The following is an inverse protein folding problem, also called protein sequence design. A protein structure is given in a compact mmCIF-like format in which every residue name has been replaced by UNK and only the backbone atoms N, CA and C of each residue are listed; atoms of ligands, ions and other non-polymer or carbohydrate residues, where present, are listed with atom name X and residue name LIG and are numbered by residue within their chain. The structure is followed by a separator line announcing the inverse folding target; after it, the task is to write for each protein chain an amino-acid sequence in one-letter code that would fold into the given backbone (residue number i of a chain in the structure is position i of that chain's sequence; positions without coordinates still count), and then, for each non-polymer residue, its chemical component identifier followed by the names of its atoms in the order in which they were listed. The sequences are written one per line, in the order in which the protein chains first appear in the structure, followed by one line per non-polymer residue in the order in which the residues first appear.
data_IF_251447650232
#
_entry.id   IF_251447650232
#
_cell.length_a   1.000
_cell.length_b   1.000
_cell.length_c   1.000
_cell.angle_alpha   90.00
_cell.angle_beta   90.00
_cell.angle_gamma   90.00
#
_symmetry.space_group_name_H-M   'P 1'
#
loop_
_entity.id
_entity.type
_entity.pdbx_description
1 polymer ?
#
# COMPACT_ATOMS: atom_id res chain seq x y z
N UNK A 1 -10.56 -2.46 6.91
CA UNK A 1 -9.08 -1.81 7.21
C UNK A 1 -9.32 0.10 7.06
N UNK A 2 -8.47 0.74 7.20
CA UNK A 2 -9.10 2.42 7.43
C UNK A 2 -8.18 2.50 5.78
N UNK A 3 -9.33 3.30 5.56
CA UNK A 3 -9.43 4.25 4.32
C UNK A 3 -7.86 5.92 4.52
N UNK A 4 -6.80 5.41 3.81
CA UNK A 4 -6.18 6.80 4.27
C UNK A 4 -5.13 7.48 3.45
N UNK A 5 -4.40 8.59 3.28
CA UNK A 5 -4.02 9.18 2.07
C UNK A 5 -2.61 8.92 2.94
N UNK A 6 -1.50 9.69 1.98
CA UNK A 6 -0.28 9.61 1.70
C UNK A 6 0.51 10.38 1.16
N UNK A 7 0.77 11.72 1.81
CA UNK A 7 1.22 13.27 1.29
C UNK A 7 2.45 13.12 1.45
N UNK A 8 3.66 13.62 0.52
CA UNK A 8 5.32 13.81 0.69
C UNK A 8 5.40 14.86 0.42
N UNK A 9 6.22 15.86 0.91
CA UNK A 9 6.53 17.25 0.67
C UNK A 9 8.52 17.31 0.61
N UNK A 10 8.90 16.91 -0.51
CA UNK A 10 10.46 16.93 -1.09
C UNK A 10 10.94 18.07 -0.28
N UNK A 11 12.47 17.65 0.09
CA UNK A 11 13.14 19.22 1.48
C UNK A 11 14.22 18.66 0.08
N UNK A 12 15.05 19.99 -0.08
CA UNK A 12 16.07 20.46 -0.51
C UNK A 12 16.96 19.98 0.96
N UNK A 13 17.99 19.21 0.63
CA UNK A 13 19.20 18.33 1.49
C UNK A 13 20.02 18.99 2.79
N UNK A 14 19.47 20.91 2.20
CA UNK A 14 20.47 22.18 3.17
C UNK A 14 19.14 22.53 3.52
N UNK A 15 17.70 22.38 3.38
CA UNK A 15 16.46 23.41 4.04
C UNK A 15 16.03 22.67 4.97
N UNK A 16 15.32 23.44 5.72
CA UNK A 16 14.65 22.67 6.80
C UNK A 16 13.70 21.71 6.30
N UNK A 17 13.09 21.03 6.59
CA UNK A 17 12.13 19.97 6.38
C UNK A 17 10.63 21.50 6.53
N UNK A 18 9.61 20.36 5.98
CA UNK A 18 7.74 21.01 6.43
C UNK A 18 7.76 20.62 7.37
N UNK A 19 8.03 20.19 8.23
CA UNK A 19 7.20 19.83 9.35
C UNK A 19 6.81 20.49 10.53
N UNK A 20 7.70 21.74 10.86
CA UNK A 20 7.13 22.69 11.85
C UNK A 20 5.67 22.92 11.10
N UNK A 21 5.98 23.47 10.01
CA UNK A 21 4.95 24.95 9.16
C UNK A 21 3.29 23.08 9.05
N UNK A 22 3.48 22.06 8.56
CA UNK A 22 2.53 21.70 8.73
C UNK A 22 2.22 21.48 10.14
N UNK A 23 2.95 21.32 11.08
CA UNK A 23 2.54 20.77 12.76
C UNK A 23 1.44 21.92 13.25
N UNK A 24 2.65 23.55 13.06
CA UNK A 24 1.39 24.55 13.37
C UNK A 24 0.59 24.51 12.52
N UNK A 25 0.52 24.49 11.24
CA UNK A 25 -0.80 24.78 10.75
C UNK A 25 -2.20 24.06 10.55
N UNK A 26 -1.73 22.46 11.35
CA UNK A 26 -2.37 20.90 11.79
C UNK A 26 -3.92 22.57 13.43
N UNK A 27 -2.60 22.52 14.29
CA UNK A 27 -3.31 23.16 15.36
C UNK A 27 -3.52 24.46 14.93
N UNK A 28 -3.66 25.66 13.45
CA UNK A 28 -4.09 26.76 13.45
C UNK A 28 -5.70 26.67 12.14
N UNK A 29 -5.28 25.65 11.27
CA UNK A 29 -6.14 25.29 10.67
C UNK A 29 -7.15 24.54 10.66
N UNK A 30 -7.69 23.42 11.37
CA UNK A 30 -8.27 23.00 11.71
C UNK A 30 -9.20 22.87 12.74
N UNK A 31 -10.76 22.92 12.53
CA UNK A 31 -11.65 23.74 13.52
C UNK A 31 -11.32 22.69 15.21
N UNK A 32 -11.37 21.75 14.53
CA UNK A 32 -11.17 20.57 15.88
C UNK A 32 -9.48 20.22 16.45
N UNK A 33 -9.62 20.72 17.61
CA UNK A 33 -8.21 20.39 18.23
C UNK A 33 -7.89 19.67 18.34
N UNK A 34 -6.22 19.47 17.68
CA UNK A 34 -5.28 17.94 17.42
C UNK A 34 -4.67 17.57 18.63
N UNK A 35 -5.20 16.67 19.08
CA UNK A 35 -4.36 15.62 20.18
C UNK A 35 -3.33 14.62 19.78
N UNK A 36 -2.50 14.76 20.27
CA UNK A 36 -1.17 14.37 20.40
C UNK A 36 -1.27 13.03 21.15
N UNK A 37 -1.27 11.73 20.72
CA UNK A 37 -1.62 10.43 20.96
C UNK A 37 -0.57 9.83 21.08
N UNK A 38 0.71 9.69 20.22
CA UNK A 38 1.88 9.08 20.11
C UNK A 38 2.70 9.24 19.37
N UNK A 39 3.60 8.32 19.07
CA UNK A 39 4.62 8.35 18.19
C UNK A 39 4.73 7.15 17.08
N UNK A 40 5.24 7.26 15.56
CA UNK A 40 5.25 6.29 14.67
C UNK A 40 7.07 6.25 14.12
N UNK A 41 7.10 5.58 13.79
CA UNK A 41 7.91 4.77 12.52
C UNK A 41 8.10 4.20 11.60
N UNK A 42 8.48 4.10 10.14
CA UNK A 42 8.68 3.45 9.32
C UNK A 42 10.10 3.16 8.66
N UNK A 43 10.21 2.20 7.78
CA UNK A 43 11.08 1.95 7.27
C UNK A 43 10.85 1.28 5.95
N UNK A 44 11.41 1.87 5.01
CA UNK A 44 11.18 1.33 3.44
C UNK A 44 12.99 1.21 3.04
N UNK A 45 12.84 -0.14 2.12
CA UNK A 45 14.14 -0.13 1.62
C UNK A 45 13.81 -0.57 -0.10
N UNK A 46 14.76 0.17 -1.00
CA UNK A 46 14.39 -0.55 -2.47
C UNK A 46 15.46 -0.99 -2.99
N UNK A 47 15.25 -2.11 -3.94
CA UNK A 47 16.13 -2.66 -4.56
C UNK A 47 15.66 -2.84 -5.98
N UNK A 48 16.74 -2.62 -6.60
CA UNK A 48 16.28 -2.78 -8.31
C UNK A 48 17.66 -4.02 -8.88
N UNK A 49 16.65 -4.37 -9.91
CA UNK A 49 17.65 -5.73 -10.68
C UNK A 49 19.12 -5.05 -11.28
N UNK A 50 20.35 -5.85 -10.48
CA UNK A 50 21.77 -5.29 -11.36
C UNK A 50 21.59 -5.36 -12.49
N UNK A 51 20.99 -6.79 -13.78
CA UNK A 51 21.59 -6.23 -14.63
C UNK A 51 20.79 -5.30 -15.63
N UNK A 52 20.30 -4.32 -14.94
CA UNK A 52 19.50 -3.03 -15.27
C UNK A 52 20.47 -2.07 -15.43
N UNK A 53 21.25 -2.33 -14.56
CA UNK A 53 22.43 -1.29 -13.92
C UNK A 53 23.88 -1.45 -15.01
N UNK A 54 24.05 -2.12 -15.60
CA UNK A 54 24.49 -2.06 -16.76
C UNK A 54 24.93 -1.77 -17.66
N UNK A 55 25.83 -0.40 -18.35
CA UNK A 55 25.61 -0.07 -19.90
C UNK A 55 25.86 -1.19 -20.84
N UNK A 56 24.94 -1.47 -21.61
CA UNK A 56 24.76 -2.56 -22.73
C UNK A 56 26.35 -3.10 -23.29
N UNK A 57 26.44 -4.24 -23.01
CA UNK A 57 27.73 -4.97 -23.79
C UNK A 57 27.32 -5.78 -24.97
N UNK A 58 25.57 -5.81 -25.21
CA UNK A 58 25.46 -6.31 -26.26
C UNK A 58 23.53 -6.05 -26.77
N UNK A 59 23.24 -6.04 -27.78
CA UNK A 59 22.21 -5.36 -28.28
C UNK A 59 20.92 -5.88 -27.68
N UNK A 60 21.06 -6.28 -27.06
CA UNK A 60 19.56 -7.02 -26.46
C UNK A 60 19.09 -6.74 -25.53
N UNK A 61 16.82 -6.41 -25.92
CA UNK A 61 16.35 -5.76 -25.38
C UNK A 61 16.84 -5.05 -23.86
N UNK A 62 16.74 -3.15 -24.16
CA UNK A 62 16.65 -2.82 -22.87
C UNK A 62 15.60 -3.22 -22.07
N UNK A 63 16.22 -4.21 -20.90
CA UNK A 63 15.59 -4.81 -19.55
C UNK A 63 14.60 -3.63 -19.00
N UNK A 64 13.40 -3.47 -18.91
CA UNK A 64 12.82 -2.93 -18.49
C UNK A 64 13.20 -3.31 -16.50
N UNK A 65 13.94 -1.63 -16.20
CA UNK A 65 14.29 -1.82 -14.60
C UNK A 65 13.07 -2.75 -13.98
N UNK A 66 13.41 -3.53 -13.20
CA UNK A 66 12.29 -4.57 -11.87
C UNK A 66 12.82 -4.19 -11.07
N UNK A 67 11.84 -3.76 -9.91
CA UNK A 67 12.41 -3.05 -8.45
C UNK A 67 11.70 -4.32 -7.43
N UNK A 68 12.18 -4.26 -6.47
CA UNK A 68 11.91 -4.79 -4.94
C UNK A 68 11.13 -4.15 -3.97
N UNK A 69 10.35 -3.74 -3.47
CA UNK A 69 10.40 -2.76 -2.29
C UNK A 69 9.97 -3.88 -0.98
N UNK A 70 10.40 -3.13 0.68
CA UNK A 70 9.93 -3.44 1.87
C UNK A 70 9.53 -2.37 2.49
N UNK A 71 8.95 -2.91 3.01
CA UNK A 71 8.19 -1.47 4.22
C UNK A 71 7.86 -2.53 5.50
N UNK A 72 8.26 -1.38 6.83
CA UNK A 72 7.67 -2.07 7.80
C UNK A 72 7.19 -0.76 8.44
N UNK A 73 6.38 -0.93 8.89
CA UNK A 73 5.50 0.32 9.99
C UNK A 73 5.11 -0.15 11.10
N UNK A 74 5.60 0.94 12.24
CA UNK A 74 5.63 0.48 13.73
C UNK A 74 4.34 0.02 13.81
N UNK A 75 3.42 0.31 13.58
CA UNK A 75 1.82 0.31 13.88
C UNK A 75 1.30 -1.28 13.28
N UNK A 76 1.85 -1.79 12.27
CA UNK A 76 1.37 -3.14 11.91
C UNK A 76 2.99 -4.03 12.64
N UNK A 77 2.78 -4.37 13.93
CA UNK A 77 4.39 -4.94 14.37
C UNK A 77 4.15 -6.34 13.83
N UNK A 78 3.21 -6.86 13.21
CA UNK A 78 3.61 -8.66 12.58
C UNK A 78 3.61 -8.69 11.42
N UNK A 79 2.92 -7.66 10.47
CA UNK A 79 3.16 -7.64 9.13
C UNK A 79 4.64 -6.44 8.72
N UNK A 80 5.32 -7.51 7.47
CA UNK A 80 6.20 -6.57 6.58
C UNK A 80 5.86 -7.24 5.70
N UNK A 81 5.63 -5.40 4.38
CA UNK A 81 5.22 -5.45 3.06
C UNK A 81 6.03 -5.68 2.05
N UNK A 82 6.21 -6.63 0.98
CA UNK A 82 6.72 -6.72 0.17
C UNK A 82 6.30 -6.62 -1.13
N UNK A 83 7.05 -5.47 -1.84
CA UNK A 83 6.28 -5.11 -3.56
C UNK A 83 7.12 -4.96 -4.51
N UNK A 84 6.90 -6.33 -5.58
CA UNK A 84 8.12 -6.62 -6.48
C UNK A 84 7.02 -6.29 -7.58
N UNK A 85 7.46 -6.17 -8.98
CA UNK A 85 7.71 -5.86 -10.24
C UNK A 85 7.60 -7.47 -10.86
N UNK A 86 6.40 -7.25 -11.49
CA UNK A 86 6.27 -8.75 -12.30
C UNK A 86 7.25 -8.92 -13.40
N UNK A 87 7.23 -9.99 -13.75
CA UNK A 87 7.97 -10.33 -14.91
C UNK A 87 6.79 -10.30 -16.26
N UNK A 88 7.00 -9.41 -17.34
CA UNK A 88 6.38 -10.08 -18.64
C UNK A 88 7.32 -11.34 -19.10
N UNK A 89 6.19 -12.40 -18.69
CA UNK A 89 6.37 -13.96 -19.59
C UNK A 89 5.52 -13.89 -20.46
N UNK A 90 6.21 -14.32 -21.56
CA UNK A 90 6.13 -14.18 -23.07
C UNK A 90 4.59 -14.07 -23.25
N UNK A 91 3.57 -12.99 -23.82
CA UNK A 91 2.89 -12.73 -24.65
C UNK A 91 3.19 -13.61 -25.77
N UNK A 92 2.44 -14.20 -26.50
CA UNK A 92 2.88 -15.28 -27.66
C UNK A 92 3.88 -14.61 -28.54
N UNK A 93 5.15 -15.90 -28.84
CA UNK A 93 5.47 -15.57 -30.43
C UNK A 93 4.82 -15.51 -31.32
N UNK A 94 4.47 -14.62 -31.68
CA UNK A 94 4.15 -15.13 -33.30
C UNK A 94 5.34 -14.36 -33.75
N UNK A 95 5.91 -14.63 -34.84
CA UNK A 95 6.80 -14.56 -35.97
C UNK A 95 6.32 -13.61 -36.92
N UNK A 96 6.15 -12.60 -37.18
CA UNK A 96 6.03 -12.10 -38.41
C UNK A 96 7.21 -11.87 -39.07
N UNK A 97 7.10 -12.29 -39.94
CA UNK A 97 8.43 -11.97 -41.23
C UNK A 97 8.64 -10.21 -41.77
N UNK A 98 9.76 -9.96 -41.36
CA UNK A 98 10.29 -8.47 -41.85
C UNK A 98 10.28 -8.73 -42.89
N UNK A 99 9.29 -7.57 -43.40
CA UNK A 99 9.69 -7.22 -44.84
C UNK A 99 10.09 -6.06 -44.76
N UNK A 100 11.51 -5.37 -45.51
CA UNK A 100 12.28 -4.41 -45.55
C UNK A 100 11.65 -3.20 -46.16
N UNK A 101 11.86 -2.04 -46.23
CA UNK A 101 11.94 -1.01 -47.22
C UNK A 101 12.67 -0.18 -45.99
N UNK A 102 13.98 0.79 -47.17
CA UNK A 102 14.65 2.07 -46.66
C UNK A 102 14.16 2.85 -47.30
N UNK A 103 14.03 3.89 -46.35
CA UNK A 103 14.23 5.42 -46.89
C UNK A 103 14.60 6.43 -46.29
N UNK A 104 15.50 7.92 -46.37
CA UNK A 104 16.23 8.22 -44.83
C UNK A 104 15.28 9.61 -45.72
N UNK A 105 15.59 10.58 -43.71
CA UNK A 105 15.42 12.13 -44.57
C UNK A 105 15.29 12.58 -42.74
N UNK A 106 16.68 13.50 -42.86
CA UNK A 106 16.35 14.48 -42.05
C UNK A 106 15.40 15.67 -41.87
N UNK A 107 14.85 16.31 -40.81
CA UNK A 107 14.61 17.89 -40.19
C UNK A 107 14.75 17.48 -39.08
N UNK A 108 15.73 18.66 -38.35
CA UNK A 108 15.06 18.96 -37.01
C UNK A 108 14.41 19.98 -36.58
N UNK A 109 13.74 19.85 -35.33
CA UNK A 109 12.67 20.84 -34.70
C UNK A 109 12.79 20.85 -33.07
N UNK A 110 12.93 21.49 -32.43
CA UNK A 110 12.87 21.68 -30.65
C UNK A 110 11.56 22.00 -30.55
N UNK A 111 11.66 21.27 -29.47
CA UNK A 111 9.93 21.24 -28.71
C UNK A 111 10.19 20.86 -26.84
N UNK A 112 10.18 21.76 -25.90
CA UNK A 112 9.61 21.17 -24.64
C UNK A 112 8.95 19.86 -24.44
N UNK A 113 9.65 18.90 -23.59
CA UNK A 113 9.04 18.38 -23.45
C UNK A 113 8.24 17.94 -22.38
N UNK A 114 7.27 18.49 -21.53
CA UNK A 114 6.61 18.18 -20.33
C UNK A 114 6.23 16.70 -20.18
N UNK A 115 6.35 16.04 -19.63
CA UNK A 115 6.02 14.44 -18.96
C UNK A 115 4.97 14.95 -18.74
N UNK A 116 3.52 15.12 -19.22
CA UNK A 116 2.54 14.39 -18.52
C UNK A 116 1.97 12.95 -18.59
N UNK A 117 2.08 13.09 -17.32
CA UNK A 117 1.48 11.60 -16.45
C UNK A 117 -0.38 11.35 -17.37
N UNK A 118 0.17 10.47 -18.43
CA UNK A 118 -1.68 10.20 -18.44
C UNK A 118 -2.02 9.08 -18.02
N UNK A 119 -1.95 8.77 -16.78
CA UNK A 119 -2.58 7.45 -16.00
C UNK A 119 -3.33 6.45 -16.94
N UNK A 120 -2.71 5.00 -17.79
CA UNK A 120 -3.18 4.20 -18.67
C UNK A 120 -4.51 3.40 -17.24
N UNK A 121 -5.28 3.29 -17.39
CA UNK A 121 -6.61 2.49 -16.45
C UNK A 121 -6.17 0.99 -16.89
N UNK A 122 -4.69 0.17 -16.41
CA UNK A 122 -4.47 -1.06 -16.65
C UNK A 122 -3.54 -0.79 -14.83
N UNK A 123 -4.20 -2.41 -14.18
CA UNK A 123 -3.93 -2.98 -13.19
C UNK A 123 -1.97 -2.46 -12.66
N UNK A 124 -1.39 -2.29 -11.40
CA UNK A 124 -0.50 -2.15 -11.29
C UNK A 124 0.42 -4.08 -12.05
N UNK A 125 1.46 -3.94 -12.71
CA UNK A 125 1.91 -5.13 -12.90
C UNK A 125 3.26 -5.32 -12.24
N UNK A 126 2.86 -5.27 -10.80
CA UNK A 126 3.37 -5.18 -9.50
C UNK A 126 2.52 -6.20 -8.40
N UNK A 127 3.22 -7.07 -7.57
CA UNK A 127 2.45 -8.01 -6.61
C UNK A 127 2.82 -7.20 -5.24
N UNK A 128 2.21 -7.24 -4.78
CA UNK A 128 2.02 -7.19 -3.29
C UNK A 128 1.75 -8.31 -2.16
N UNK A 129 3.05 -8.64 -1.32
CA UNK A 129 3.02 -9.74 -0.71
C UNK A 129 3.46 -9.08 0.52
N UNK A 130 2.42 -9.80 2.01
CA UNK A 130 2.66 -9.47 3.37
C UNK A 130 3.43 -10.72 3.86
N UNK A 131 4.04 -10.52 4.79
CA UNK A 131 5.17 -11.54 5.08
C UNK A 131 5.26 -11.08 6.99
N UNK A 132 5.55 -12.44 7.64
CA UNK A 132 5.62 -12.09 9.34
C UNK A 132 7.02 -10.81 8.97
N UNK A 133 6.92 -9.56 9.80
CA UNK A 133 7.74 -8.68 9.97
C UNK A 133 9.45 -9.13 10.17
N UNK A 134 9.46 -10.50 11.27
CA UNK A 134 10.81 -10.68 11.55
C UNK A 134 11.25 -11.64 10.19
N UNK A 135 10.54 -11.98 9.04
CA UNK A 135 10.56 -12.92 7.88
C UNK A 135 11.19 -11.86 6.86
N UNK A 136 10.05 -10.53 6.84
CA UNK A 136 11.04 -9.43 6.18
C UNK A 136 12.17 -8.80 6.14
N UNK A 137 12.90 -9.11 7.05
CA UNK A 137 14.51 -8.57 7.80
C UNK A 137 15.02 -9.62 7.46
N UNK A 138 14.87 -10.81 7.57
CA UNK A 138 15.67 -12.04 7.09
C UNK A 138 15.52 -11.98 5.47
N UNK A 139 14.58 -11.82 4.43
CA UNK A 139 14.18 -11.93 3.15
C UNK A 139 15.49 -10.64 2.65
N UNK A 140 14.69 -9.55 3.26
CA UNK A 140 15.92 -8.17 2.86
C UNK A 140 17.84 -8.80 2.41
N UNK A 141 18.08 -9.24 3.97
CA UNK A 141 19.48 -10.13 4.00
C UNK A 141 19.67 -10.82 3.02
N UNK A 142 19.21 -12.31 2.75
CA UNK A 142 19.50 -13.03 1.90
C UNK A 142 19.09 -12.24 0.61
N UNK A 143 18.20 -11.01 0.06
CA UNK A 143 19.03 -10.76 -1.30
C UNK A 143 19.85 -9.71 -1.21
N UNK A 144 20.33 -9.08 -0.10
CA UNK A 144 21.48 -8.19 0.02
C UNK A 144 22.67 -9.32 -0.46
N UNK A 145 22.78 -10.19 0.09
CA UNK A 145 24.38 -10.81 0.64
C UNK A 145 23.94 -12.30 -0.60
N UNK A 146 22.97 -13.26 -0.72
CA UNK A 146 22.81 -13.71 -1.65
C UNK A 146 22.70 -13.85 -2.84
N UNK A 147 22.14 -13.08 -2.99
CA UNK A 147 21.16 -12.38 -4.84
C UNK A 147 21.66 -11.24 -5.17
N UNK A 148 22.73 -10.68 -4.54
CA UNK A 148 23.59 -9.54 -4.86
C UNK A 148 23.75 -9.41 -6.53
N UNK A 149 24.29 -10.75 -7.39
CA UNK A 149 24.19 -10.76 -8.71
C UNK A 149 22.81 -10.48 -9.53
N UNK A 150 21.88 -10.50 -8.81
CA UNK A 150 20.60 -10.22 -9.40
C UNK A 150 19.82 -9.23 -8.94
N UNK A 151 19.78 -8.52 -7.74
CA UNK A 151 19.55 -7.43 -6.48
C UNK A 151 20.63 -6.51 -6.16
N UNK A 152 20.30 -5.03 -6.52
CA UNK A 152 21.22 -3.73 -5.64
C UNK A 152 20.22 -3.52 -5.36
N UNK A 153 20.65 -2.84 -3.80
CA UNK A 153 20.30 -2.29 -2.79
C UNK A 153 20.20 -0.81 -3.19
N UNK A 154 19.15 0.03 -3.29
CA UNK A 154 19.56 1.42 -3.99
C UNK A 154 19.33 2.67 -2.82
N UNK A 155 18.64 2.39 -1.64
CA UNK A 155 18.57 3.17 -0.77
C UNK A 155 17.93 2.74 0.30
N UNK A 156 17.64 2.89 1.52
CA UNK A 156 16.76 2.82 2.42
C UNK A 156 16.44 4.24 3.25
N UNK A 157 15.08 4.61 3.31
CA UNK A 157 14.26 5.55 3.83
C UNK A 157 13.70 5.20 5.16
N UNK A 158 13.92 6.03 6.28
CA UNK A 158 13.07 6.05 7.45
C UNK A 158 12.18 7.16 8.07
N UNK A 159 11.15 7.03 8.14
CA UNK A 159 10.70 8.15 9.85
C UNK A 159 11.14 7.98 10.92
N UNK A 160 11.90 8.48 11.42
CA UNK A 160 12.49 7.92 12.78
C UNK A 160 11.82 8.80 14.24
N UNK A 161 10.03 8.26 14.48
CA UNK A 161 9.71 8.73 15.98
C UNK A 161 8.97 10.01 15.09
N UNK A 162 8.16 9.78 14.19
CA UNK A 162 7.11 10.59 13.59
C UNK A 162 6.32 11.12 14.78
N UNK A 163 5.53 11.83 14.48
CA UNK A 163 4.33 12.68 15.50
C UNK A 163 2.83 11.65 15.15
N UNK A 164 1.89 11.24 16.21
CA UNK A 164 0.93 11.35 15.64
C UNK A 164 -0.60 12.20 16.62
N UNK A 165 -1.27 12.69 15.56
CA UNK A 165 -2.60 13.21 16.39
C UNK A 165 -3.66 12.85 15.54
N UNK A 166 -4.64 12.85 16.56
CA UNK A 166 -6.12 12.62 16.35
C UNK A 166 -6.78 14.08 16.16
N UNK A 167 -7.87 13.90 15.26
CA UNK A 167 -8.60 15.07 14.96
C UNK A 167 -9.71 15.31 14.19
N UNK A 168 -10.96 14.91 15.05
CA UNK A 168 -12.06 14.38 14.93
C UNK A 168 -12.00 13.36 14.38
N UNK A 169 -12.86 13.39 12.99
CA UNK A 169 -12.59 11.78 11.97
C UNK A 169 -11.82 11.37 11.59
N UNK A 170 -9.98 12.39 11.73
CA UNK A 170 -9.25 12.25 11.33
C UNK A 170 -7.90 11.53 12.17
N UNK A 171 -7.29 10.55 11.79
CA UNK A 171 -5.78 10.72 12.35
C UNK A 171 -4.55 11.14 11.56
N UNK A 172 -3.90 11.81 11.78
CA UNK A 172 -3.00 12.37 11.29
C UNK A 172 -1.27 11.93 11.76
N UNK A 173 -0.74 11.06 11.02
CA UNK A 173 0.66 10.92 11.17
C UNK A 173 1.80 11.94 10.45
N UNK A 174 2.23 12.55 11.18
CA UNK A 174 3.26 13.59 10.56
C UNK A 174 4.84 13.11 10.94
N UNK A 175 5.75 12.66 9.80
CA UNK A 175 7.34 12.81 10.02
C UNK A 175 8.04 13.36 9.33
N UNK A 176 9.32 13.39 9.26
CA UNK A 176 10.94 13.52 8.77
C UNK A 176 11.14 12.48 8.01
N UNK A 177 11.47 12.40 6.49
CA UNK A 177 12.03 11.30 5.96
C UNK A 177 12.88 11.92 5.95
N UNK A 178 14.18 10.31 6.05
CA UNK A 178 15.29 10.57 6.08
C UNK A 178 15.72 8.89 5.62
N UNK A 179 16.77 9.18 4.21
CA UNK A 179 17.24 8.53 3.95
C UNK A 179 18.80 7.81 4.80
N UNK A 180 19.05 6.63 5.22
CA UNK A 180 19.51 6.22 6.14
C UNK A 180 20.55 5.58 5.65
N UNK A 181 20.81 5.22 4.30
CA UNK A 181 21.22 4.53 3.19
C UNK A 181 21.44 4.74 1.79
N UNK A 182 22.46 4.99 0.76
CA UNK A 182 23.62 4.45 0.81
C UNK A 182 24.09 5.53 1.92
N UNK A 183 23.69 7.13 2.14
CA UNK A 183 24.62 8.42 2.34
C UNK A 183 23.25 8.64 3.10
N UNK A 184 23.24 9.16 4.20
CA UNK A 184 22.46 9.62 5.51
C UNK A 184 21.98 11.64 4.78
N UNK A 185 20.71 11.84 4.79
CA UNK A 185 20.14 12.82 4.04
C UNK A 185 18.55 12.58 4.44
N UNK A 186 18.60 13.96 5.04
CA UNK A 186 16.96 14.57 4.70
C UNK A 186 16.71 14.67 3.46
N UNK A 187 15.23 14.16 3.21
CA UNK A 187 14.55 13.83 2.26
C UNK A 187 13.14 14.88 2.02
N UNK A 188 12.37 14.66 3.35
CA UNK A 188 11.03 15.47 3.05
C UNK A 188 10.37 15.59 4.30
N UNK A 189 9.22 15.46 4.12
CA UNK A 189 7.91 15.28 5.01
C UNK A 189 7.63 14.46 4.50
N UNK A 190 6.49 13.63 5.54
CA UNK A 190 5.34 12.53 5.41
C UNK A 190 4.26 12.91 5.78
N UNK A 191 3.26 12.61 5.67
CA UNK A 191 1.83 12.81 6.28
C UNK A 191 1.63 11.63 5.87
N UNK A 192 0.93 11.18 7.22
CA UNK A 192 -0.94 10.21 6.66
C UNK A 192 -1.67 10.26 6.86
N UNK A 193 -2.89 10.91 6.39
CA UNK A 193 -4.08 11.06 6.65
C UNK A 193 -4.75 9.36 6.90
N UNK A 194 -5.60 9.40 8.05
CA UNK A 194 -6.48 8.26 7.91
C UNK A 194 -7.37 8.89 8.32
N UNK A 195 -8.74 7.43 8.10
CA UNK A 195 -10.23 8.53 8.04
C UNK A 195 -10.98 7.29 8.56
N UNK A 196 -11.62 7.90 9.95
CA UNK A 196 -11.62 6.90 11.21
C UNK A 196 -13.33 6.99 11.53
N UNK A 197 -13.63 8.38 10.55
CA UNK A 197 -15.23 7.80 10.86
C UNK A 197 -15.74 6.82 9.80
N UNK A 198 -17.44 6.78 10.07
CA UNK A 198 -18.14 5.33 9.38
C UNK A 198 -17.82 4.87 8.44
N UNK A 199 -17.53 3.82 7.55
CA UNK A 199 -17.26 3.34 6.87
C UNK A 199 -17.27 1.76 6.13
N UNK A 200 -18.05 1.64 5.44
CA UNK A 200 -18.55 0.36 4.41
C UNK A 200 -17.33 -0.52 4.39
N UNK A 201 -16.08 0.12 4.34
CA UNK A 201 -14.65 -0.85 3.81
C UNK A 201 -14.64 -1.51 5.66
N UNK A 202 -14.33 -0.45 6.32
CA UNK A 202 -14.26 -1.12 7.95
C UNK A 202 -14.97 -2.24 8.09
N UNK A 203 -15.94 -2.59 7.80
CA UNK A 203 -17.43 -2.71 8.15
C UNK A 203 -17.07 -4.25 7.67
N UNK A 204 -16.64 -4.57 6.03
CA UNK A 204 -16.48 -5.37 5.36
C UNK A 204 -15.28 -6.05 5.79
N UNK A 205 -13.74 -5.59 6.03
CA UNK A 205 -12.94 -6.07 6.76
C UNK A 205 -13.23 -6.70 8.17
N UNK A 206 -13.69 -5.61 9.06
CA UNK A 206 -14.35 -6.40 10.60
C UNK A 206 -15.15 -8.02 11.09
N UNK A 207 -16.26 -7.67 9.87
CA UNK A 207 -16.90 -8.99 9.37
C UNK A 207 -16.20 -10.31 9.05
N UNK A 208 -15.02 -10.03 7.99
CA UNK A 208 -14.89 -11.13 7.62
C UNK A 208 -13.99 -11.61 8.76
N UNK A 209 -12.60 -10.81 9.51
CA UNK A 209 -12.16 -11.43 10.73
C UNK A 209 -13.38 -12.17 11.74
N UNK A 210 -13.95 -11.82 12.10
CA UNK A 210 -15.12 -12.57 13.44
C UNK A 210 -15.93 -13.47 12.35
N UNK A 211 -15.87 -13.70 11.13
CA UNK A 211 -16.41 -15.10 10.51
C UNK A 211 -14.98 -15.94 10.55
N UNK A 212 -13.88 -15.45 10.43
CA UNK A 212 -12.96 -16.72 10.47
C UNK A 212 -12.54 -16.70 11.50
N UNK A 213 -12.84 -15.86 12.69
CA UNK A 213 -12.59 -16.65 14.08
C UNK A 213 -13.67 -17.46 14.56
N UNK A 214 -15.15 -17.18 14.23
CA UNK A 214 -16.04 -17.96 14.41
C UNK A 214 -15.50 -19.53 13.77
N UNK A 215 -14.88 -19.53 12.66
CA UNK A 215 -14.19 -20.97 12.17
C UNK A 215 -13.58 -22.33 12.94
N UNK A 216 -12.57 -21.11 13.88
CA UNK A 216 -11.47 -21.53 14.36
C UNK A 216 -12.07 -22.13 15.89
N UNK A 217 -12.98 -21.61 16.15
CA UNK A 217 -13.43 -22.05 17.92
C UNK A 217 -14.14 -22.91 17.78
N UNK A 218 -13.81 -24.26 16.94
CA UNK A 218 -15.43 -25.83 17.03
C UNK A 218 -14.39 -26.93 17.65
N UNK A 219 -13.59 -26.28 19.13
CA UNK A 219 -12.87 -27.37 19.60
C UNK A 219 -12.24 -27.27 20.78
N UNK A 220 -12.72 -26.21 21.61
CA UNK A 220 -13.28 -26.90 22.74
C UNK A 220 -14.41 -26.48 23.73
N UNK A 221 -14.82 -28.14 24.05
CA UNK A 221 -15.74 -28.08 25.21
C UNK A 221 -15.64 -27.20 26.58
N UNK A 222 -16.44 -26.18 26.78
CA UNK A 222 -17.26 -25.88 28.11
C UNK A 222 -17.81 -25.08 28.31
N UNK A 223 -19.23 -25.29 28.77
CA UNK A 223 -20.58 -25.07 29.19
C UNK A 223 -20.50 -23.61 29.34
N UNK A 224 -20.77 -22.64 29.16
CA UNK A 224 -21.81 -21.31 29.86
C UNK A 224 -22.87 -20.99 28.47
N UNK A 225 -23.86 -21.09 29.19
CA UNK A 225 -25.32 -20.26 28.60
C UNK A 225 -25.37 -18.77 28.64
N UNK A 226 -24.68 -18.07 27.29
CA UNK A 226 -25.26 -16.69 27.45
C UNK A 226 -25.43 -16.17 25.76
N UNK A 227 -27.68 -16.55 25.82
CA UNK A 227 -27.69 -15.83 24.87
C UNK A 227 -26.75 -14.42 24.46
N UNK A 228 -26.16 -14.41 23.11
CA UNK A 228 -26.28 -13.19 22.56
C UNK A 228 -26.40 -13.44 21.27
N UNK A 229 -27.83 -13.52 20.71
CA UNK A 229 -28.14 -13.05 19.66
C UNK A 229 -27.51 -11.83 18.94
N UNK A 230 -26.31 -12.11 18.12
CA UNK A 230 -25.83 -11.05 17.40
C UNK A 230 -26.68 -11.66 16.03
N UNK A 231 -27.51 -11.50 15.24
CA UNK A 231 -27.86 -11.25 14.12
C UNK A 231 -27.06 -10.38 13.88
N UNK A 232 -26.42 -11.19 12.61
CA UNK A 232 -25.34 -10.16 11.85
C UNK A 232 -25.95 -10.18 10.52
N UNK A 233 -26.45 -9.07 10.29
CA UNK A 233 -27.68 -8.67 9.01
C UNK A 233 -26.67 -9.21 7.63
N UNK A 234 -26.91 -10.03 7.60
CA UNK A 234 -26.08 -11.08 6.30
C UNK A 234 -26.65 -10.58 5.15
N UNK A 235 -27.70 -10.28 5.12
CA UNK A 235 -28.62 -9.78 3.99
C UNK A 235 -28.17 -8.38 3.75
N UNK A 236 -27.49 -7.62 4.04
CA UNK A 236 -26.87 -6.60 3.93
C UNK A 236 -25.60 -6.36 2.93
N UNK A 237 -24.82 -7.14 2.94
CA UNK A 237 -23.93 -7.67 1.65
C UNK A 237 -23.94 -8.25 0.65
N UNK A 238 -25.75 -8.94 0.62
CA UNK A 238 -25.84 -9.36 -0.99
C UNK A 238 -26.04 -8.12 -2.14
N UNK A 239 -26.40 -7.00 -1.12
CA UNK A 239 -26.51 -5.79 -2.25
C UNK A 239 -25.29 -4.91 -2.46
N UNK A 240 -24.04 -5.35 -1.88
CA UNK A 240 -23.18 -4.05 -1.92
C UNK A 240 -22.06 -4.67 -3.26
N UNK A 241 -21.70 -4.27 -3.81
CA UNK A 241 -21.11 -4.28 -5.75
C UNK A 241 -19.64 -3.89 -5.09
N UNK A 242 -19.02 -4.49 -5.90
CA UNK A 242 -17.61 -3.87 -5.96
C UNK A 242 -17.49 -2.31 -6.20
N UNK A 243 -18.58 -2.05 -6.95
CA UNK A 243 -18.47 -0.49 -7.80
C UNK A 243 -18.78 0.15 -6.25
N UNK A 244 -19.49 -0.06 -4.81
CA UNK A 244 -19.56 0.37 -4.46
C UNK A 244 -18.56 0.86 -2.91
N UNK A 245 -17.89 -0.29 -3.60
CA UNK A 245 -16.51 -0.01 -2.62
C UNK A 245 -15.55 1.20 -3.13
N UNK A 246 -15.61 0.99 -4.43
CA UNK A 246 -14.69 2.20 -5.60
C UNK A 246 -15.49 3.28 -5.08
N UNK A 247 -16.53 3.57 -4.51
CA UNK A 247 -17.20 4.60 -4.80
C UNK A 247 -17.24 5.27 -3.34
N UNK A 248 -17.03 4.49 -2.31
CA UNK A 248 -16.56 4.77 -0.78
C UNK A 248 -15.15 5.20 -0.47
N UNK A 249 -14.30 4.56 -1.49
CA UNK A 249 -12.39 5.03 -1.74
C UNK A 249 -12.55 6.00 -1.85
N UNK A 250 -13.49 6.43 -2.88
CA UNK A 250 -13.59 8.23 -4.07
C UNK A 250 -14.21 9.22 -3.08
N UNK A 251 -15.15 8.73 -2.49
CA UNK A 251 -15.64 9.83 -1.76
C UNK A 251 -14.94 10.02 -0.10
N UNK A 252 -14.56 8.98 0.36
CA UNK A 252 -13.54 8.93 1.24
C UNK A 252 -11.72 10.30 0.91
N UNK A 253 -11.03 9.25 -0.31
CA UNK A 253 -10.49 10.49 -0.62
C UNK A 253 -10.61 11.77 -0.87
N UNK A 254 -11.96 11.86 -1.45
CA UNK A 254 -12.25 13.38 -1.19
C UNK A 254 -12.42 13.91 0.09
N UNK A 255 -12.65 13.19 1.14
CA UNK A 255 -12.26 14.38 2.46
C UNK A 255 -11.28 14.15 2.61
N UNK A 256 -10.67 13.29 2.43
CA UNK A 256 -8.43 13.34 2.89
C UNK A 256 -8.07 14.69 2.38
N UNK A 257 -8.62 14.66 0.84
CA UNK A 257 -8.12 15.55 -0.17
C UNK A 257 -8.44 17.41 0.46
N UNK A 258 -10.12 17.52 1.12
CA UNK A 258 -10.43 18.59 1.45
C UNK A 258 -9.94 18.93 3.07
N UNK A 259 -9.39 17.90 3.53
CA UNK A 259 -9.00 17.71 4.92
C UNK A 259 -7.18 18.45 4.91
N UNK A 260 -6.71 17.82 4.02
CA UNK A 260 -5.05 18.37 2.82
C UNK A 260 -5.39 19.33 2.61
N UNK A 261 -6.21 20.21 2.04
CA UNK A 261 -6.56 21.56 1.19
C UNK A 261 -5.97 22.60 2.09
N UNK A 262 -7.10 22.00 3.60
CA UNK A 262 -7.15 23.29 4.49
C UNK A 262 -5.62 23.37 5.41
N UNK A 263 -4.78 22.73 4.96
CA UNK A 263 -3.55 22.95 5.36
C UNK A 263 -2.80 23.70 4.47
N UNK A 264 -3.24 24.45 3.33
CA UNK A 264 -2.79 24.96 2.55
C UNK A 264 -0.81 25.22 1.98
N UNK A 265 -0.74 23.63 2.06
CA UNK A 265 0.70 22.95 2.14
C UNK A 265 0.70 23.13 0.01
N UNK A 266 1.65 23.22 -0.14
CA UNK A 266 1.81 23.31 -1.80
C UNK A 266 2.93 21.84 -2.24
N UNK A 267 3.12 21.64 -3.53
CA UNK A 267 4.29 21.00 -4.07
C UNK A 267 4.31 19.27 -3.24
N UNK A 268 3.21 19.28 -2.19
CA UNK A 268 3.09 18.15 -2.13
C UNK A 268 2.74 16.68 -2.84
N UNK A 269 3.70 15.79 -3.27
CA UNK A 269 3.14 14.44 -3.66
C UNK A 269 2.03 14.01 -3.26
N UNK A 270 0.96 13.06 -3.75
CA UNK A 270 -0.05 12.33 -3.38
C UNK A 270 0.25 11.11 -3.56
N UNK A 271 -0.48 10.09 -2.45
CA UNK A 271 -0.76 8.71 -2.91
C UNK A 271 -1.85 8.16 -2.16
N UNK A 272 -3.29 8.00 -2.35
CA UNK A 272 -4.20 8.12 -2.16
C UNK A 272 -4.92 7.08 -3.06
N UNK A 273 -5.48 7.02 -3.88
CA UNK A 273 -6.12 6.10 -4.94
C UNK A 273 -5.04 5.59 -5.87
N UNK A 274 -3.92 5.01 -5.14
CA UNK A 274 -3.13 4.16 -5.63
C UNK A 274 -4.08 2.57 -6.52
N UNK A 275 -3.22 2.60 -7.68
CA UNK A 275 -3.16 1.12 -8.51
C UNK A 275 -3.82 -0.22 -7.18
N UNK A 276 -4.75 -0.89 -7.59
CA UNK A 276 -5.06 -2.17 -6.48
C UNK A 276 -5.48 -2.17 -5.30
N UNK A 277 -5.47 -0.46 -4.88
CA UNK A 277 -6.29 -0.12 -3.48
C UNK A 277 -7.67 -0.71 -3.78
N UNK A 278 -8.03 -1.02 -1.89
CA UNK A 278 -9.29 -1.88 -1.57
C UNK A 278 -9.48 -3.04 -2.51
N UNK A 279 -8.54 -4.11 -3.33
CA UNK A 279 -8.19 -4.83 -4.00
C UNK A 279 -9.05 -6.25 -2.68
N UNK A 280 -8.18 -6.18 -1.58
CA UNK A 280 -7.88 -7.07 -0.45
C UNK A 280 -9.54 -7.15 0.10
N UNK A 281 -9.90 -5.66 0.15
CA UNK A 281 -11.53 -5.84 0.82
C UNK A 281 -12.19 -6.46 -0.53
N UNK A 282 -12.22 -6.25 -1.56
CA UNK A 282 -13.25 -6.67 -2.46
C UNK A 282 -13.13 -8.16 -2.47
N UNK A 283 -12.12 -8.56 -2.33
CA UNK A 283 -11.73 -10.04 -2.37
C UNK A 283 -12.58 -10.68 -1.00
N UNK A 284 -12.36 -10.27 0.12
CA UNK A 284 -13.01 -10.15 1.61
C UNK A 284 -14.91 -10.45 0.90
N UNK A 285 -15.19 -9.43 0.48
CA UNK A 285 -16.78 -8.99 0.16
C UNK A 285 -17.08 -10.58 -0.67
N UNK A 286 -16.65 -10.92 -1.35
CA UNK A 286 -16.53 -12.01 -2.73
C UNK A 286 -16.60 -13.54 -1.68
N UNK A 287 -15.83 -13.52 -0.54
CA UNK A 287 -14.96 -14.69 0.15
C UNK A 287 -16.65 -14.62 0.94
N UNK A 288 -17.12 -13.85 2.38
CA UNK A 288 -18.44 -13.62 2.49
C UNK A 288 -19.65 -14.03 1.74
N UNK A 289 -19.74 -13.51 0.61
CA UNK A 289 -20.84 -13.64 -0.31
C UNK A 289 -20.96 -15.17 -0.44
N UNK A 290 -19.42 -16.16 -0.87
CA UNK A 290 -19.73 -17.19 -1.31
C UNK A 290 -20.03 -18.11 0.10
N UNK A 291 -19.51 -17.79 1.42
CA UNK A 291 -20.06 -18.05 2.87
C UNK A 291 -21.69 -18.06 2.84
N UNK A 292 -22.40 -17.02 2.79
CA UNK A 292 -23.31 -16.49 2.76
C UNK A 292 -24.43 -17.92 1.75
N UNK A 293 -24.07 -18.10 0.86
CA UNK A 293 -24.37 -19.13 -0.48
C UNK A 293 -24.49 -20.17 0.01
N UNK A 294 -23.33 -21.55 0.64
CA UNK A 294 -23.04 -22.20 1.25
C UNK A 294 -23.57 -22.63 2.75
N UNK A 295 -23.85 -21.88 3.50
CA UNK A 295 -24.39 -21.91 5.00
C UNK A 295 -25.85 -21.98 4.48
N UNK A 296 -26.71 -22.08 2.88
CA UNK A 296 -28.33 -22.01 2.86
C UNK A 296 -28.45 -23.23 2.54
N UNK A 297 -27.23 -23.84 1.70
CA UNK A 297 -27.03 -25.12 0.88
C UNK A 297 -26.52 -26.63 1.27
N UNK A 298 -25.98 -26.71 2.01
CA UNK A 298 -25.40 -27.95 3.24
C UNK A 298 -25.45 -28.00 3.93
N UNK A 299 -25.75 -29.29 5.03
CA UNK A 299 -25.73 -30.16 6.26
C UNK A 299 -23.71 -30.13 6.22
N UNK A 300 -23.78 -29.44 7.42
CA UNK A 300 -22.47 -29.26 8.34
C UNK A 300 -21.55 -29.95 7.92
N UNK A 301 -21.09 -30.79 7.45
CA UNK A 301 -19.64 -31.71 7.28
C UNK A 301 -18.59 -31.38 7.85
N UNK A 302 -18.13 -31.47 9.33
CA UNK A 302 -16.78 -30.95 9.76
C UNK A 302 -15.62 -31.66 9.04
N UNK A 303 -14.21 -31.05 8.63
CA UNK A 303 -13.40 -31.60 8.10
C UNK A 303 -12.32 -30.72 7.85
N UNK A 304 -11.92 -29.94 8.29
CA UNK A 304 -10.46 -29.79 7.68
C UNK A 304 -9.89 -28.76 8.76
N UNK A 305 -8.81 -29.33 9.86
CA UNK A 305 -8.27 -27.94 10.79
C UNK A 305 -6.72 -28.57 10.25
N UNK A 306 -6.63 -27.87 9.68
CA UNK A 306 -4.96 -27.37 9.34
C UNK A 306 -4.53 -25.93 10.29
N UNK A 307 -3.90 -26.46 11.57
CA UNK A 307 -3.50 -25.50 12.50
C UNK A 307 -2.12 -24.66 12.10
N UNK A 308 -2.64 -23.50 11.68
CA UNK A 308 -1.10 -23.15 11.43
C UNK A 308 -1.40 -21.66 11.94
N UNK A 309 -0.53 -21.04 12.92
CA UNK A 309 -0.68 -20.02 13.39
C UNK A 309 -0.88 -18.66 12.98
N UNK A 310 -1.84 -18.89 12.02
CA UNK A 310 -2.20 -17.66 10.90
C UNK A 310 -2.58 -16.71 11.77
N UNK A 311 -2.11 -15.21 10.99
CA UNK A 311 -2.63 -14.16 11.47
C UNK A 311 -4.08 -13.79 11.35
N UNK A 312 -4.52 -13.57 12.04
CA UNK A 312 -6.00 -13.27 11.86
C UNK A 312 -6.38 -12.62 10.75
N UNK A 313 -5.45 -11.13 10.10
CA UNK A 313 -5.55 -10.40 9.06
C UNK A 313 -4.48 -10.56 8.78
N UNK A 314 -4.22 -11.76 7.89
CA UNK A 314 -2.62 -11.46 6.90
C UNK A 314 -3.12 -10.18 6.02
N UNK A 315 -3.90 -9.43 5.58
CA UNK A 315 -4.31 -8.12 4.66
C UNK A 315 -4.25 -6.97 5.31
N UNK A 316 -4.15 -7.12 6.70
CA UNK A 316 -4.29 -5.92 7.00
C UNK A 316 -2.88 -4.83 7.06
N UNK A 317 -3.19 -3.58 6.51
CA UNK A 317 -2.60 -2.73 6.27
C UNK A 317 -1.92 -2.54 4.53
N UNK A 318 -2.46 -3.61 3.46
CA UNK A 318 -1.57 -3.77 2.50
C UNK A 318 -1.95 -2.42 1.47
N UNK A 319 -3.04 -1.73 1.69
CA UNK A 319 -3.57 -0.74 1.05
C UNK A 319 -2.74 0.56 1.11
N UNK A 320 -2.33 0.54 2.79
CA UNK A 320 -1.46 1.75 3.23
C UNK A 320 0.19 1.52 2.33
N UNK A 321 0.17 0.04 2.88
CA UNK A 321 1.83 -0.11 1.96
C UNK A 321 2.12 0.34 0.80
N UNK A 322 0.77 0.14 -0.07
CA UNK A 322 1.06 0.44 -1.26
C UNK A 322 0.97 1.42 -1.50
N UNK A 323 0.64 2.44 -0.58
CA UNK A 323 0.81 3.88 -0.68
C UNK A 323 2.21 4.73 0.20
N UNK A 324 2.54 3.90 0.85
CA UNK A 324 4.03 4.10 0.92
C UNK A 324 5.31 3.78 -0.30
N UNK A 325 4.83 2.64 -0.48
CA UNK A 325 5.80 1.93 -1.30
C UNK A 325 5.40 3.04 -2.34
N UNK A 326 4.28 3.48 -3.38
CA UNK A 326 4.25 4.06 -4.65
C UNK A 326 4.78 5.81 -4.08
N UNK A 327 4.76 6.46 -2.77
CA UNK A 327 5.55 7.44 -2.56
C UNK A 327 6.87 7.68 -2.24
N UNK A 328 7.30 6.64 -2.15
CA UNK A 328 8.60 6.22 -1.67
C UNK A 328 9.15 5.64 -3.40
N UNK A 329 8.96 5.74 -4.36
CA UNK A 329 9.42 5.42 -5.70
C UNK A 329 10.14 6.90 -6.01
N UNK A 330 11.49 7.81 -5.39
CA UNK A 330 12.01 8.55 -5.61
C UNK A 330 12.86 8.21 -7.14
N UNK A 331 12.68 9.26 -8.63
CA UNK A 331 13.21 9.34 -9.63
C UNK A 331 13.30 7.74 -10.17
N UNK A 332 11.92 7.90 -10.87
CA UNK A 332 12.08 6.77 -11.99
C UNK A 332 12.47 7.37 -12.88
#
# INVERSE_FOLDING_TARGET
MPITGVFFIPANPNASTALTAITERLHSAVTEEPVAIGRWALEHKLMRDTPSCVPGSRPQRQAQPRYMQFLSLSYYPNHGFIYTSHSPEKTGHNPVPNAATPQPGLTSASGSATPSNAAGAGGSDMVMTTVPLPSSGALFKHFVYACQPFWCHRHTVAVPGGMVYDVGDFRVRIGDVRQTQPAARVRGTVVEIEYRGPSLVTSISAQYVQSKRGLNLGGATDVSDNDHDSGIDLELFGSIEDADIDAEYSATAALIREFWAKLGIEGAREAILVPDVGREVKEQLKKLKLQENKEQTAPRNEGHALQQDDDPDPDAGTDLARQFMEIFRFNR
#
